data_IF_676046200614
#
_entry.id   IF_676046200614
#
_cell.length_a   1.000
_cell.length_b   1.000
_cell.length_c   1.000
_cell.angle_alpha   90.00
_cell.angle_beta   90.00
_cell.angle_gamma   90.00
#
_symmetry.space_group_name_H-M   'P 1'
#
loop_
_entity.id
_entity.type
_entity.pdbx_description
1 polymer ?
#
# COMPACT_ATOMS: atom_id res chain seq x y z
N UNK A 1 -14.32 -10.29 1.73
CA UNK A 1 -12.39 -11.15 1.15
C UNK A 1 -11.62 -11.22 2.74
N UNK A 2 -11.41 -9.44 3.01
CA UNK A 2 -10.68 -9.54 4.47
C UNK A 2 -11.63 -9.82 5.74
N UNK A 3 -12.63 -9.70 5.97
CA UNK A 3 -13.67 -9.59 7.14
C UNK A 3 -13.51 -11.34 7.41
N UNK A 4 -14.11 -11.71 6.50
CA UNK A 4 -14.61 -13.63 5.91
C UNK A 4 -13.41 -14.30 7.03
N UNK A 5 -12.24 -14.19 6.21
CA UNK A 5 -10.94 -14.52 5.93
C UNK A 5 -10.34 -14.62 7.58
N UNK A 6 -10.85 -13.53 8.10
CA UNK A 6 -10.16 -13.17 9.28
C UNK A 6 -11.00 -13.47 10.51
N UNK A 7 -12.22 -13.83 9.95
CA UNK A 7 -13.35 -14.89 10.71
C UNK A 7 -12.85 -16.49 10.73
N UNK A 8 -12.66 -16.82 9.60
CA UNK A 8 -12.52 -18.83 9.51
C UNK A 8 -11.15 -18.69 9.91
N UNK A 9 -9.42 -17.64 9.91
CA UNK A 9 -8.59 -18.29 10.41
C UNK A 9 -8.07 -17.68 12.09
N UNK A 10 -9.35 -17.24 12.13
CA UNK A 10 -9.45 -16.53 14.02
C UNK A 10 -8.08 -15.60 14.34
N UNK A 11 -8.15 -14.92 12.82
CA UNK A 11 -6.74 -13.76 13.23
C UNK A 11 -7.35 -12.51 12.40
N UNK A 12 -7.40 -11.30 13.25
CA UNK A 12 -7.43 -9.93 12.81
C UNK A 12 -7.13 -9.09 11.54
N UNK A 13 -7.84 -9.06 11.12
CA UNK A 13 -7.74 -8.44 9.63
C UNK A 13 -8.27 -7.13 9.43
N UNK A 14 -7.73 -6.26 9.55
CA UNK A 14 -8.21 -4.73 9.54
C UNK A 14 -7.97 -3.36 7.90
N UNK A 15 -8.90 -3.21 8.21
CA UNK A 15 -8.47 -2.02 7.02
C UNK A 15 -7.88 -0.70 7.34
N UNK A 16 -6.87 -0.56 7.11
CA UNK A 16 -6.41 1.02 7.28
C UNK A 16 -6.77 1.67 6.49
N UNK A 17 -6.78 3.23 6.57
CA UNK A 17 -6.73 4.22 5.71
C UNK A 17 -5.90 4.94 5.15
N UNK A 18 -4.43 4.38 6.00
CA UNK A 18 -3.67 5.21 6.05
C UNK A 18 -2.15 4.26 6.12
N UNK A 19 -1.10 4.13 5.43
CA UNK A 19 0.07 3.37 5.60
C UNK A 19 0.73 4.50 6.32
N UNK A 20 1.88 4.27 7.84
CA UNK A 20 2.52 5.06 8.41
C UNK A 20 4.18 4.96 7.76
N UNK A 21 4.49 4.20 6.79
CA UNK A 21 5.52 3.70 5.65
C UNK A 21 5.73 4.72 4.59
N UNK A 22 6.51 4.65 4.08
CA UNK A 22 7.23 4.48 2.82
C UNK A 22 6.35 3.56 2.03
N UNK A 23 5.46 3.84 0.98
CA UNK A 23 4.79 2.86 -0.14
C UNK A 23 4.79 3.35 -1.70
N UNK A 24 5.55 2.54 -2.65
CA UNK A 24 5.44 3.22 -3.82
C UNK A 24 4.00 3.56 -4.53
N UNK A 25 3.23 2.38 -3.76
CA UNK A 25 1.34 3.27 -3.79
C UNK A 25 1.12 4.36 -3.81
N UNK A 26 2.19 5.66 -2.75
CA UNK A 26 1.79 6.59 -2.70
C UNK A 26 2.05 7.38 -4.23
N UNK A 27 2.30 7.05 -4.97
CA UNK A 27 2.45 7.57 -6.10
C UNK A 27 1.52 6.90 -7.59
N UNK A 28 0.43 6.27 -6.88
CA UNK A 28 -0.60 5.36 -8.44
C UNK A 28 -2.02 5.63 -7.28
N UNK A 29 -2.27 6.02 -6.35
CA UNK A 29 -3.10 5.63 -5.75
C UNK A 29 -3.98 6.75 -5.16
N UNK A 30 -3.56 8.13 -5.44
CA UNK A 30 -4.17 9.28 -5.21
C UNK A 30 -4.56 10.39 -6.29
N UNK A 31 -5.32 10.97 -6.41
CA UNK A 31 -5.47 12.63 -6.94
C UNK A 31 -4.94 13.38 -6.48
N UNK A 32 -3.82 13.83 -6.85
CA UNK A 32 -3.40 14.77 -5.56
C UNK A 32 -3.55 16.34 -6.59
N UNK A 33 -3.95 17.32 -5.40
CA UNK A 33 -4.26 18.63 -5.91
C UNK A 33 -2.84 18.79 -6.09
N UNK A 34 -3.08 20.33 -7.39
CA UNK A 34 -1.77 20.75 -7.48
C UNK A 34 -1.54 21.71 -6.50
N UNK A 35 -2.29 21.85 -5.62
CA UNK A 35 -1.52 22.89 -4.40
C UNK A 35 -0.82 21.72 -3.28
N UNK A 36 -1.26 20.63 -3.16
CA UNK A 36 -0.37 19.14 -2.51
C UNK A 36 0.65 18.93 -3.31
N UNK A 37 0.59 19.60 -4.70
CA UNK A 37 2.26 18.92 -5.48
C UNK A 37 3.22 20.05 -5.45
N UNK A 38 3.09 20.91 -4.83
CA UNK A 38 3.50 22.07 -4.59
C UNK A 38 4.09 22.52 -3.15
N UNK A 39 3.26 21.81 -2.57
CA UNK A 39 3.81 21.46 -1.25
C UNK A 39 5.00 20.39 -0.53
N UNK A 40 4.59 18.94 -1.49
CA UNK A 40 5.34 18.05 -1.77
C UNK A 40 6.65 18.36 -2.71
N UNK A 41 6.53 18.94 -3.60
CA UNK A 41 8.00 19.88 -4.15
C UNK A 41 8.60 20.69 -3.46
N UNK A 42 8.05 21.40 -2.50
CA UNK A 42 8.95 21.97 -0.92
C UNK A 42 9.96 22.00 -0.23
N UNK A 43 9.03 20.22 0.16
CA UNK A 43 9.52 19.67 1.33
C UNK A 43 10.14 18.31 0.99
N UNK A 44 10.77 18.31 -0.53
CA UNK A 44 11.32 17.09 -0.77
C UNK A 44 12.80 17.75 -1.63
N UNK A 45 13.66 17.22 -0.69
CA UNK A 45 15.13 17.60 -1.11
C UNK A 45 15.01 17.18 -3.02
N UNK A 46 15.54 18.31 -3.45
CA UNK A 46 16.39 18.45 -4.91
C UNK A 46 15.06 17.89 -5.73
N UNK A 47 13.81 18.10 -5.73
CA UNK A 47 12.47 18.08 -6.08
C UNK A 47 12.49 18.95 -7.71
N UNK A 48 13.19 19.88 -7.82
CA UNK A 48 13.59 20.71 -9.31
C UNK A 48 14.61 19.77 -10.04
N UNK A 49 15.59 19.07 -9.43
CA UNK A 49 16.58 18.55 -9.93
C UNK A 49 17.35 17.24 -10.24
N UNK A 50 16.54 16.19 -9.52
CA UNK A 50 16.55 14.33 -9.23
C UNK A 50 15.49 13.77 -9.16
N UNK A 51 14.00 14.47 -8.94
CA UNK A 51 12.72 14.10 -9.14
C UNK A 51 12.23 14.57 -10.47
N UNK A 52 12.15 13.50 -10.70
CA UNK A 52 11.12 13.75 -12.33
C UNK A 52 9.83 12.81 -11.99
N UNK A 53 9.06 13.09 -11.85
CA UNK A 53 7.94 12.17 -11.54
C UNK A 53 6.89 13.21 -12.19
N UNK A 54 5.38 12.55 -13.05
CA UNK A 54 4.54 13.08 -13.46
C UNK A 54 3.24 13.25 -13.04
N UNK A 55 2.62 14.32 -12.35
CA UNK A 55 2.14 14.09 -11.02
C UNK A 55 0.61 14.38 -12.26
N UNK A 56 0.93 14.35 -13.45
CA UNK A 56 -0.55 15.00 -14.71
C UNK A 56 -0.76 13.18 -14.97
N UNK A 57 0.15 12.77 -15.50
CA UNK A 57 0.23 11.37 -16.12
C UNK A 57 -0.34 10.40 -14.85
N UNK A 58 0.25 10.42 -14.04
CA UNK A 58 -0.63 9.88 -12.93
C UNK A 58 -1.61 9.88 -12.30
N UNK A 59 -2.25 11.35 -12.13
CA UNK A 59 -3.76 11.70 -12.00
C UNK A 59 -4.56 11.16 -12.64
N UNK A 60 -4.65 11.58 -14.55
CA UNK A 60 -5.44 10.73 -15.47
C UNK A 60 -5.25 9.29 -15.02
N UNK A 61 -4.57 8.57 -14.58
CA UNK A 61 -4.87 7.10 -14.49
C UNK A 61 -5.37 6.84 -13.52
N UNK A 62 -5.83 7.29 -12.43
CA UNK A 62 -6.46 7.52 -11.37
C UNK A 62 -6.71 5.40 -10.81
N UNK A 63 -5.90 5.08 -10.64
CA UNK A 63 -5.88 3.69 -10.32
C UNK A 63 -6.54 3.36 -9.05
N UNK A 64 -6.81 2.47 -8.34
CA UNK A 64 -7.60 2.42 -7.07
C UNK A 64 -6.36 1.28 -6.69
N UNK A 65 -5.99 1.43 -5.51
CA UNK A 65 -4.72 1.08 -5.03
C UNK A 65 -5.17 0.26 -3.63
N UNK A 66 -4.70 -0.82 -3.07
CA UNK A 66 -4.97 -1.61 -2.25
C UNK A 66 -3.40 -2.19 -1.74
N UNK A 67 -2.72 -1.87 0.13
CA UNK A 67 -1.59 -1.85 0.33
C UNK A 67 -2.00 -3.42 1.15
N UNK A 68 -1.51 -4.30 0.25
CA UNK A 68 -1.00 -5.54 1.80
C UNK A 68 -0.12 -6.63 1.43
N UNK A 69 0.35 -6.84 3.28
CA UNK A 69 1.61 -7.02 3.37
C UNK A 69 1.25 -8.22 4.50
N UNK A 70 3.07 -8.77 4.75
CA UNK A 70 2.71 -8.70 5.91
C UNK A 70 2.70 -8.52 7.50
N UNK A 71 2.51 -9.08 8.57
CA UNK A 71 2.98 -8.50 9.72
C UNK A 71 4.01 -8.83 10.45
N UNK A 72 4.68 -8.05 10.64
CA UNK A 72 6.23 -7.85 11.33
C UNK A 72 6.46 -6.60 11.96
N UNK A 73 7.70 -6.48 12.36
CA UNK A 73 8.72 -5.35 13.11
C UNK A 73 9.94 -5.41 12.74
N UNK A 74 10.55 -3.96 13.06
CA UNK A 74 11.35 -3.67 12.54
C UNK A 74 12.13 -3.42 11.32
N UNK A 75 10.82 -2.97 10.41
CA UNK A 75 11.24 -2.89 9.14
C UNK A 75 12.29 -1.95 8.74
N UNK A 76 13.58 -2.52 8.05
CA UNK A 76 14.41 -2.22 7.07
C UNK A 76 15.90 -1.10 8.62
N UNK A 77 15.43 -2.42 9.23
CA UNK A 77 16.75 -2.68 10.26
C UNK A 77 16.74 -3.86 11.09
N UNK A 78 18.45 -4.17 11.70
CA UNK A 78 18.57 -5.10 12.05
C UNK A 78 18.07 -6.22 12.47
N UNK A 79 17.08 -6.03 12.88
CA UNK A 79 16.01 -7.03 13.57
C UNK A 79 14.74 -7.31 13.22
N UNK A 80 14.51 -6.96 11.58
CA UNK A 80 13.49 -7.16 10.89
C UNK A 80 12.97 -8.70 10.98
N UNK A 81 11.63 -8.55 11.27
CA UNK A 81 10.75 -10.16 11.08
C UNK A 81 9.45 -9.77 10.49
N UNK A 82 8.66 -10.96 10.56
CA UNK A 82 7.68 -11.53 10.46
C UNK A 82 7.21 -12.22 11.13
N UNK A 83 5.78 -11.98 11.37
CA UNK A 83 5.00 -13.42 11.89
C UNK A 83 4.33 -14.40 10.78
N UNK A 84 5.11 -15.55 10.46
CA UNK A 84 5.08 -16.42 9.72
C UNK A 84 4.02 -17.38 9.61
N UNK A 85 3.02 -17.18 10.30
CA UNK A 85 1.54 -17.90 10.03
C UNK A 85 1.00 -16.84 9.23
N UNK A 86 1.37 -15.73 9.76
CA UNK A 86 0.30 -14.51 8.98
C UNK A 86 0.92 -14.31 7.29
N UNK A 87 2.32 -13.86 7.59
CA UNK A 87 2.81 -13.83 6.60
C UNK A 87 2.84 -14.94 5.03
N UNK A 88 3.04 -16.41 5.71
CA UNK A 88 3.07 -17.53 4.79
C UNK A 88 1.53 -17.91 4.32
N UNK A 89 0.69 -17.85 5.59
CA UNK A 89 -0.61 -18.71 5.28
C UNK A 89 -1.47 -17.84 4.45
N UNK A 90 -2.19 -16.77 5.71
CA UNK A 90 -3.17 -15.82 5.37
C UNK A 90 -2.80 -14.54 4.97
N UNK A 91 -1.99 -14.26 4.11
CA UNK A 91 -1.55 -12.92 3.28
C UNK A 91 -1.61 -13.49 2.14
N UNK A 92 -1.06 -14.12 1.30
CA UNK A 92 -1.07 -15.82 -0.05
C UNK A 92 -2.89 -15.50 0.06
N UNK A 93 -3.12 -16.35 0.79
CA UNK A 93 -5.22 -16.57 0.89
C UNK A 93 -5.87 -15.32 0.50
N UNK A 94 -5.56 -14.37 1.48
CA UNK A 94 -5.62 -13.36 1.56
C UNK A 94 -5.88 -12.11 -0.32
N UNK A 95 -4.60 -12.21 -0.88
CA UNK A 95 -4.34 -11.84 -2.01
C UNK A 95 -5.26 -12.91 -2.91
N UNK A 96 -5.11 -14.02 -3.17
CA UNK A 96 -5.71 -15.10 -4.04
C UNK A 96 -7.33 -14.71 -3.98
N UNK A 97 -8.02 -15.00 -2.88
CA UNK A 97 -9.62 -14.44 -2.47
C UNK A 97 -9.84 -13.16 -3.27
N UNK A 98 -8.68 -11.96 -3.23
CA UNK A 98 -8.93 -10.21 -3.49
C UNK A 98 -9.12 -10.79 -5.39
N UNK A 99 -7.57 -11.05 -5.72
CA UNK A 99 -7.36 -11.19 -6.97
C UNK A 99 -8.74 -12.23 -7.92
N UNK A 100 -8.88 -13.16 -7.51
CA UNK A 100 -10.34 -13.85 -7.74
C UNK A 100 -10.94 -13.49 -7.90
N UNK A 101 -11.89 -12.75 -6.63
CA UNK A 101 -13.06 -12.04 -6.79
C UNK A 101 -12.95 -10.53 -7.90
N UNK A 102 -11.67 -9.80 -8.37
CA UNK A 102 -11.17 -8.68 -9.23
C UNK A 102 -11.57 -9.41 -10.30
N UNK A 103 -11.07 -10.88 -10.91
CA UNK A 103 -11.44 -11.16 -12.29
C UNK A 103 -12.11 -11.88 -12.83
N UNK A 104 -13.05 -12.15 -11.62
CA UNK A 104 -14.81 -13.16 -11.79
C UNK A 104 -15.36 -11.78 -11.68
N UNK A 105 -15.13 -10.77 -11.82
CA UNK A 105 -16.44 -9.26 -11.88
C UNK A 105 -16.81 -9.14 -13.62
#
# INVERSE_FOLDING_TARGET
>A
QAAALSQEAGTAIRLSPFFAGISDMSFLGSAIAEEEVDAIAQNTPASATKLRFDYAAISALDLPTINIGPWGRDYHQRLERVHAPYSFEIVPELVWRIVGRLLSQ
#
